data_IF_488112802747
#
_entry.id   IF_488112802747
#
_cell.length_a   1.000
_cell.length_b   1.000
_cell.length_c   1.000
_cell.angle_alpha   90.00
_cell.angle_beta   90.00
_cell.angle_gamma   90.00
#
_symmetry.space_group_name_H-M   'P 1'
#
loop_
_entity.id
_entity.type
_entity.pdbx_description
1 polymer ?
#
# COMPACT_ATOMS: atom_id res chain seq x y z
N UNK A 1 56.56 -1.16 12.60
CA UNK A 1 55.43 -1.86 13.72
C UNK A 1 54.27 -0.42 13.61
N UNK A 2 54.42 0.44 14.32
CA UNK A 2 53.43 1.64 14.34
C UNK A 2 52.48 1.81 13.18
N UNK A 3 53.54 1.74 11.72
CA UNK A 3 52.67 1.89 10.72
C UNK A 3 51.62 0.98 9.96
N UNK A 4 52.00 -0.18 10.42
CA UNK A 4 51.10 -1.45 9.77
C UNK A 4 50.18 -1.24 10.81
N UNK A 5 50.22 -0.86 12.56
CA UNK A 5 48.79 -0.92 13.15
C UNK A 5 47.73 0.47 12.62
N UNK A 6 48.68 1.27 12.58
CA UNK A 6 47.99 2.53 12.31
C UNK A 6 46.98 2.05 10.84
N UNK A 7 47.45 1.32 9.77
CA UNK A 7 46.66 0.89 9.20
C UNK A 7 45.54 -0.25 9.10
N UNK A 8 46.02 -0.77 9.92
CA UNK A 8 44.82 -1.95 10.22
C UNK A 8 44.05 -1.26 10.88
N UNK A 9 44.18 -0.62 10.99
CA UNK A 9 43.40 0.46 12.77
C UNK A 9 42.38 1.17 11.41
N UNK A 10 42.50 1.70 10.93
CA UNK A 10 42.23 2.40 9.50
C UNK A 10 40.85 1.39 8.63
N UNK A 11 42.13 0.38 8.00
CA UNK A 11 40.97 -0.96 7.47
C UNK A 11 39.57 -1.60 8.42
N UNK A 12 39.54 -1.62 9.46
CA UNK A 12 39.12 -2.10 10.63
C UNK A 12 38.01 -0.92 10.51
N UNK A 13 38.56 0.26 10.75
CA UNK A 13 37.29 1.69 10.92
C UNK A 13 36.32 1.47 9.65
N UNK A 14 37.11 1.75 9.00
CA UNK A 14 36.15 1.45 7.32
C UNK A 14 35.48 0.53 6.77
N UNK A 15 35.70 -1.00 7.44
CA UNK A 15 34.86 -1.82 7.39
C UNK A 15 33.71 -1.81 7.97
N UNK A 16 34.16 -1.34 9.36
CA UNK A 16 32.86 -1.39 10.45
C UNK A 16 32.12 -0.17 10.11
N UNK A 17 32.57 1.16 9.26
CA UNK A 17 31.70 1.87 8.89
C UNK A 17 30.86 1.80 7.78
N UNK A 18 31.20 0.84 6.48
CA UNK A 18 30.28 0.65 5.70
C UNK A 18 29.32 -0.72 6.12
N UNK A 19 29.43 -1.04 7.18
CA UNK A 19 28.27 -2.55 7.59
C UNK A 19 27.49 -1.65 8.52
N UNK A 20 27.39 -0.44 8.92
CA UNK A 20 26.69 0.03 9.59
C UNK A 20 26.18 1.01 8.85
N UNK A 21 26.51 1.55 7.95
CA UNK A 21 25.79 2.81 6.87
C UNK A 21 24.67 1.20 5.91
N UNK A 22 25.46 -0.02 5.68
CA UNK A 22 24.65 -0.95 5.00
C UNK A 22 23.24 -1.75 6.00
N UNK A 23 23.19 -1.70 7.43
CA UNK A 23 22.70 -2.00 8.21
C UNK A 23 21.76 -0.80 8.37
N UNK A 24 22.11 0.52 8.83
CA UNK A 24 20.86 1.65 8.47
C UNK A 24 19.63 2.08 7.00
N UNK A 25 20.77 1.64 6.31
CA UNK A 25 20.20 1.66 4.99
C UNK A 25 18.60 0.43 4.89
N UNK A 26 18.90 -1.04 5.27
CA UNK A 26 18.23 -1.77 5.46
C UNK A 26 16.86 -2.11 6.25
N UNK A 27 17.53 -1.15 7.69
CA UNK A 27 16.62 -0.81 8.39
C UNK A 27 15.26 0.67 7.85
N UNK A 28 16.65 1.26 7.40
CA UNK A 28 14.79 2.55 6.51
C UNK A 28 14.09 2.21 5.54
N UNK A 29 14.69 1.27 4.55
CA UNK A 29 13.48 0.69 4.16
C UNK A 29 12.92 0.13 4.33
N UNK A 30 13.15 -1.24 5.71
CA UNK A 30 12.10 -1.79 6.01
C UNK A 30 11.15 -1.08 6.97
N UNK A 31 11.65 -0.17 7.61
CA UNK A 31 10.67 1.06 8.52
C UNK A 31 9.78 2.17 6.97
N UNK A 32 10.17 1.94 5.90
CA UNK A 32 9.45 2.38 5.44
C UNK A 32 8.58 1.80 4.21
N UNK A 33 8.47 0.43 4.04
CA UNK A 33 8.06 -0.46 4.03
C UNK A 33 6.93 -0.66 5.09
N UNK A 34 6.76 -0.94 6.04
CA UNK A 34 6.32 -1.29 7.18
C UNK A 34 5.12 0.03 7.48
N UNK A 35 5.41 1.34 7.18
CA UNK A 35 4.83 2.47 6.91
C UNK A 35 3.93 2.74 5.86
N UNK A 36 4.43 2.29 4.75
CA UNK A 36 3.45 2.40 3.92
C UNK A 36 2.27 0.88 3.50
N UNK A 37 2.93 -0.25 4.08
CA UNK A 37 2.01 -1.09 4.53
C UNK A 37 0.72 -0.70 5.28
N UNK A 38 0.96 -0.19 6.32
CA UNK A 38 0.23 0.64 7.51
C UNK A 38 -0.66 1.51 6.77
N UNK A 39 -0.04 1.86 6.43
CA UNK A 39 -0.77 3.07 5.89
C UNK A 39 -2.05 2.66 4.21
N UNK A 40 -1.29 1.93 3.56
CA UNK A 40 -2.90 1.25 3.02
C UNK A 40 -3.35 -0.10 3.72
N UNK A 41 -3.50 -0.15 4.76
CA UNK A 41 -4.40 -0.85 5.85
C UNK A 41 -5.04 -0.03 6.42
N UNK A 42 -4.82 0.95 6.77
CA UNK A 42 -5.69 2.07 7.45
C UNK A 42 -6.67 3.17 6.23
N UNK A 43 -5.89 3.40 5.03
CA UNK A 43 -6.77 3.20 3.57
C UNK A 43 -8.27 2.62 3.50
N UNK A 44 -7.63 1.23 3.50
CA UNK A 44 -8.93 0.21 3.33
C UNK A 44 -9.73 0.06 4.42
N UNK A 45 -9.21 0.37 5.55
CA UNK A 45 -10.37 0.35 6.77
C UNK A 45 -11.14 1.82 6.97
N UNK A 46 -10.73 2.64 6.42
CA UNK A 46 -11.58 4.06 6.32
C UNK A 46 -11.82 3.79 5.36
N UNK A 47 -11.60 3.34 4.06
CA UNK A 47 -12.52 3.56 3.23
C UNK A 47 -13.73 2.69 3.35
N UNK A 48 -14.22 1.38 4.16
CA UNK A 48 -15.11 0.65 4.72
C UNK A 48 -16.23 1.63 4.97
N UNK A 49 -15.74 3.11 5.79
CA UNK A 49 -16.91 3.81 6.20
C UNK A 49 -17.15 5.03 5.49
N UNK A 50 -16.87 5.37 3.93
CA UNK A 50 -16.81 5.95 3.25
C UNK A 50 -18.32 6.33 2.41
N UNK A 51 -18.69 6.93 2.33
CA UNK A 51 -20.09 7.01 1.04
C UNK A 51 -19.32 6.77 -0.35
N UNK A 52 -19.96 5.61 -0.91
CA UNK A 52 -19.66 5.32 -2.33
C UNK A 52 -20.94 5.58 -3.33
N UNK A 53 -20.54 6.28 -4.40
CA UNK A 53 -21.64 5.70 -5.54
C UNK A 53 -22.22 4.87 -6.47
N UNK A 54 -22.33 4.91 -6.99
CA UNK A 54 -22.94 3.43 -7.67
C UNK A 54 -21.55 2.83 -7.95
N UNK A 55 -21.67 1.19 -7.91
CA UNK A 55 -20.09 0.74 -8.69
C UNK A 55 -20.11 0.92 -9.94
N UNK A 56 -18.69 0.93 -10.57
CA UNK A 56 -18.31 1.19 -12.01
C UNK A 56 -17.22 0.00 -12.35
N UNK A 57 -16.98 0.38 -13.43
CA UNK A 57 -15.75 -0.34 -14.38
C UNK A 57 -14.26 0.75 -13.86
N UNK A 58 -14.85 2.11 -13.64
CA UNK A 58 -13.68 2.69 -13.66
C UNK A 58 -13.48 2.55 -12.14
N UNK A 59 -12.61 3.40 -11.70
CA UNK A 59 -11.74 3.75 -10.27
C UNK A 59 -12.93 5.08 -9.73
N UNK A 60 -13.15 4.41 -8.66
CA UNK A 60 -13.34 5.88 -7.76
C UNK A 60 -12.50 5.87 -6.34
N UNK A 61 -11.86 7.27 -6.57
CA UNK A 61 -11.02 7.81 -5.29
C UNK A 61 -11.40 8.46 -4.00
N UNK A 62 -11.36 8.41 -2.90
CA UNK A 62 -11.47 9.50 -2.12
C UNK A 62 -10.04 9.21 -1.57
N UNK A 63 -9.80 10.83 -1.34
CA UNK A 63 -8.56 10.93 -0.26
C UNK A 63 -9.06 11.48 0.94
N UNK A 64 -8.40 11.37 1.77
CA UNK A 64 -8.33 11.98 3.26
C UNK A 64 -6.64 12.67 3.54
N UNK A 65 -6.89 14.17 3.25
CA UNK A 65 -5.42 14.57 2.90
C UNK A 65 -4.58 14.54 4.57
N UNK A 66 -5.60 14.72 5.38
CA UNK A 66 -4.91 15.05 6.89
C UNK A 66 -4.08 13.93 7.39
N UNK A 67 -4.56 12.32 6.91
CA UNK A 67 -3.90 11.62 7.33
C UNK A 67 -3.09 10.81 6.22
N UNK A 68 -2.89 11.03 4.45
CA UNK A 68 -2.63 11.02 3.59
C UNK A 68 -3.13 9.75 3.21
N UNK A 69 -4.64 9.25 3.48
CA UNK A 69 -5.29 8.12 3.32
C UNK A 69 -5.81 7.90 1.91
N UNK A 70 -5.63 7.05 0.51
CA UNK A 70 -6.08 7.30 -0.34
C UNK A 70 -6.91 5.76 -0.48
N UNK A 71 -7.75 5.55 -1.01
CA UNK A 71 -8.77 4.33 -1.33
C UNK A 71 -9.39 4.95 -2.29
N UNK A 72 -9.62 3.23 -3.51
CA UNK A 72 -10.57 3.38 -4.51
C UNK A 72 -11.36 2.34 -4.84
N UNK A 73 -12.12 2.80 -4.83
CA UNK A 73 -13.84 1.64 -5.20
C UNK A 73 -13.70 1.05 -6.57
N UNK A 74 -14.13 0.01 -7.11
CA UNK A 74 -14.24 -0.35 -8.62
C UNK A 74 -14.98 -1.99 -8.55
N UNK A 75 -15.65 -2.21 -9.63
CA UNK A 75 -16.34 -3.51 -9.78
C UNK A 75 -15.14 -4.40 -9.88
N UNK A 76 -15.21 -5.73 -9.40
CA UNK A 76 -14.36 -6.94 -9.45
C UNK A 76 -14.66 -7.71 -10.98
N UNK A 77 -14.07 -8.06 -11.42
CA UNK A 77 -13.82 -8.99 -13.16
C UNK A 77 -15.50 -9.91 -12.86
N UNK A 78 -15.64 -10.32 -11.73
CA UNK A 78 -17.01 -10.81 -11.42
C UNK A 78 -18.23 -10.57 -11.80
N UNK A 79 -18.31 -9.21 -11.74
CA UNK A 79 -19.44 -8.56 -11.50
C UNK A 79 -20.14 -8.18 -10.82
N UNK A 80 -20.19 -9.19 -9.76
CA UNK A 80 -20.96 -9.38 -8.14
C UNK A 80 -20.46 -8.64 -7.11
N UNK A 81 -19.16 -8.76 -6.89
CA UNK A 81 -18.40 -7.97 -5.93
C UNK A 81 -17.44 -7.00 -6.39
N UNK A 82 -17.26 -5.99 -5.47
CA UNK A 82 -16.76 -4.69 -5.35
C UNK A 82 -15.28 -5.50 -4.99
N UNK A 83 -13.85 -4.24 -5.58
CA UNK A 83 -12.94 -4.38 -5.22
C UNK A 83 -12.46 -2.96 -4.50
N UNK A 84 -11.84 -2.99 -3.44
CA UNK A 84 -11.39 -1.87 -2.59
C UNK A 84 -9.86 -2.06 -2.51
N UNK A 85 -9.54 -1.23 -2.98
CA UNK A 85 -8.04 -0.73 -3.11
C UNK A 85 -7.18 0.41 -1.98
N UNK A 86 -6.67 0.27 -0.86
CA UNK A 86 -6.02 1.15 0.01
C UNK A 86 -4.70 1.14 -0.76
N UNK A 87 -4.03 2.45 -0.57
CA UNK A 87 -2.21 2.89 -0.85
C UNK A 87 -2.23 3.04 0.31
N UNK A 88 -0.47 3.14 0.35
CA UNK A 88 0.73 3.10 0.94
C UNK A 88 1.87 4.03 0.35
N UNK A 89 2.53 5.21 0.63
CA UNK A 89 3.05 5.83 0.28
C UNK A 89 4.82 5.57 0.59
N UNK A 90 5.46 5.33 -0.78
CA UNK A 90 6.60 4.48 -0.36
C UNK A 90 7.40 5.90 -0.76
N UNK A 91 8.46 6.48 -0.53
CA UNK A 91 9.44 7.25 -0.50
C UNK A 91 10.41 7.18 -1.73
N UNK A 92 10.34 6.20 -2.37
CA UNK A 92 11.66 5.45 -3.26
C UNK A 92 10.81 5.07 -4.43
N UNK A 93 9.86 5.35 -4.29
CA UNK A 93 8.58 4.47 -5.46
C UNK A 93 7.74 5.14 -6.30
N UNK A 94 7.58 5.51 -7.47
CA UNK A 94 6.86 6.30 -8.27
C UNK A 94 5.63 5.41 -7.77
N UNK A 95 5.38 4.05 -7.57
CA UNK A 95 4.16 3.43 -7.65
C UNK A 95 3.78 3.23 -5.92
N UNK A 96 2.56 3.59 -5.49
CA UNK A 96 2.29 3.21 -4.43
C UNK A 96 2.20 1.86 -3.56
N UNK A 97 2.55 1.77 -2.38
CA UNK A 97 2.24 0.09 -1.65
C UNK A 97 0.66 -0.10 -2.62
N UNK A 98 0.00 -0.92 -2.90
CA UNK A 98 -1.62 -1.00 -3.40
C UNK A 98 -2.01 -2.87 -2.01
N UNK A 99 -2.66 -2.39 -1.04
CA UNK A 99 -3.42 -3.72 -0.57
C UNK A 99 -4.95 -4.14 -1.49
N UNK A 100 -5.63 -4.49 -1.08
CA UNK A 100 -6.83 -5.17 -1.96
C UNK A 100 -7.73 -5.97 -0.62
N UNK A 101 -8.99 -5.52 -0.72
CA UNK A 101 -9.73 -6.06 0.08
C UNK A 101 -11.37 -6.36 -1.06
N UNK A 102 -11.80 -7.36 -1.50
CA UNK A 102 -12.78 -7.75 -1.41
C UNK A 102 -14.33 -7.64 -0.86
N UNK A 103 -15.13 -6.68 -1.83
CA UNK A 103 -16.08 -6.28 -0.57
C UNK A 103 -17.59 -6.47 -1.06
N UNK A 104 -18.78 -7.02 -0.79
CA UNK A 104 -20.04 -7.10 -1.49
C UNK A 104 -20.67 -5.67 -1.04
N UNK A 105 -21.51 -5.29 -2.25
CA UNK A 105 -21.96 -3.90 -1.97
C UNK A 105 -23.83 -4.25 -1.82
N UNK A 106 -24.89 -3.33 -1.15
CA UNK A 106 -25.71 -3.31 -1.25
C UNK A 106 -26.32 -1.65 -1.72
N UNK A 107 -27.48 -1.51 -2.12
CA UNK A 107 -28.08 -0.50 -2.43
C UNK A 107 -28.78 0.45 -1.57
N UNK A 108 -28.52 1.55 -0.75
CA UNK A 108 -29.26 2.21 -0.02
C UNK A 108 -30.23 2.99 -1.12
N UNK A 109 -31.21 3.35 -0.37
CA UNK A 109 -31.95 4.34 -0.37
C UNK A 109 -31.93 5.68 -0.75
N UNK A 110 -30.78 6.00 -0.53
CA UNK A 110 -30.56 7.46 -1.34
C UNK A 110 -29.53 7.30 -2.38
N UNK A 111 -29.84 6.30 -2.73
CA UNK A 111 -28.54 6.18 -4.29
C UNK A 111 -27.49 5.73 -4.16
N UNK A 112 -26.76 5.47 -3.00
CA UNK A 112 -25.78 5.33 -2.57
C UNK A 112 -25.39 3.95 -2.43
N UNK A 113 -24.55 3.30 -2.30
CA UNK A 113 -23.70 1.73 -1.94
C UNK A 113 -23.17 1.50 -0.62
N UNK A 114 -23.96 0.95 0.22
CA UNK A 114 -22.71 0.58 1.26
C UNK A 114 -21.84 -0.63 1.04
N UNK A 115 -20.88 -0.78 1.49
CA UNK A 115 -20.04 -1.97 1.06
C UNK A 115 -19.53 -2.56 2.31
N UNK A 116 -19.74 -3.88 2.42
CA UNK A 116 -19.03 -4.82 3.48
C UNK A 116 -18.09 -5.70 2.78
N UNK A 117 -17.04 -5.85 3.77
CA UNK A 117 -15.36 -6.62 3.53
C UNK A 117 -15.82 -8.09 3.46
N UNK A 118 -15.39 -9.06 2.65
CA UNK A 118 -15.68 -10.17 2.71
C UNK A 118 -14.39 -10.59 3.85
N UNK A 119 -14.67 -11.48 4.42
CA UNK A 119 -14.18 -12.37 5.63
C UNK A 119 -12.48 -12.87 4.58
N UNK A 120 -12.69 -13.84 4.14
CA UNK A 120 -11.49 -13.60 3.12
C UNK A 120 -10.69 -13.26 1.93
N UNK A 121 -11.64 -11.86 1.86
CA UNK A 121 -11.27 -11.02 1.07
C UNK A 121 -9.85 -9.81 0.29
N UNK A 122 -9.19 -10.22 2.17
CA UNK A 122 -7.83 -9.14 1.75
C UNK A 122 -6.76 -10.19 0.68
N UNK A 123 -6.08 -8.71 0.18
CA UNK A 123 -4.82 -9.33 -0.40
C UNK A 123 -3.83 -8.46 -0.97
N UNK A 124 -2.64 -8.80 -0.89
CA UNK A 124 -1.27 -8.19 -1.13
C UNK A 124 -1.16 -8.54 -2.43
N UNK A 125 -2.16 -8.85 -3.43
CA UNK A 125 -1.70 -8.63 -5.07
C UNK A 125 -3.33 -8.64 -6.01
N UNK A 126 -3.09 -8.40 -6.90
CA UNK A 126 -4.29 -8.47 -7.61
C UNK A 126 -5.05 -9.45 -7.83
N UNK A 127 -6.89 -9.02 -7.03
CA UNK A 127 -7.79 -10.29 -7.64
C UNK A 127 -8.38 -10.48 -8.52
N UNK A 128 -7.91 -9.44 -9.34
CA UNK A 128 -8.39 -9.70 -10.82
C UNK A 128 -7.39 -10.88 -11.95
N UNK A 129 -7.68 -11.33 -12.46
CA UNK A 129 -7.15 -12.30 -13.83
C UNK A 129 -6.11 -11.67 -14.11
N UNK A 130 -6.43 -10.17 -14.82
CA UNK A 130 -6.09 -9.46 -15.85
C UNK A 130 -5.40 -8.12 -14.39
N UNK A 131 -4.04 -8.15 -14.37
CA UNK A 131 -3.28 -7.04 -13.75
C UNK A 131 -3.37 -5.49 -14.12
N UNK A 132 -4.01 -5.20 -15.38
CA UNK A 132 -4.27 -4.06 -16.00
C UNK A 132 -5.39 -3.26 -15.06
N UNK A 133 -6.38 -4.42 -14.93
CA UNK A 133 -7.82 -3.65 -14.10
C UNK A 133 -7.07 -3.33 -12.67
N UNK A 134 -6.15 -3.67 -11.99
CA UNK A 134 -5.82 -3.30 -10.89
C UNK A 134 -4.91 -1.95 -10.64
N UNK A 135 -3.69 -2.00 -11.70
CA UNK A 135 -2.63 -1.27 -12.56
C UNK A 135 -3.19 -0.17 -13.33
N UNK A 136 -4.42 -0.01 -13.42
CA UNK A 136 -5.09 1.27 -14.22
C UNK A 136 -4.86 2.59 -13.27
N UNK A 137 -4.04 3.15 -13.41
CA UNK A 137 -3.23 4.31 -13.14
C UNK A 137 -4.06 5.30 -13.83
N UNK A 138 -4.82 6.33 -12.93
CA UNK A 138 -5.49 7.48 -14.16
C UNK A 138 -4.26 8.58 -14.60
#
# INVERSE_FOLDING_TARGET
MVLLIAIIGLLLMSGLQRQLDAAIQMGNDERHYLRAFNQALSSLNWGRGQRWSTLTESWQCQQLSAEQLVVCLRAASDGEQGLLRGEGTLPASARPLTLYQRVSFSAQSSGQIAIQPLSSGWLDFCPDKEVTRCDATE
#
